data_IF_222067583887
#
_entry.id   IF_222067583887
#
_cell.length_a   1.000
_cell.length_b   1.000
_cell.length_c   1.000
_cell.angle_alpha   90.00
_cell.angle_beta   90.00
_cell.angle_gamma   90.00
#
_symmetry.space_group_name_H-M   'P 1'
#
loop_
_entity.id
_entity.type
_entity.pdbx_description
1 polymer ?
#
# COMPACT_ATOMS: atom_id res chain seq x y z
N UNK A 1 -65.65 50.01 -22.39
CA UNK A 1 -65.01 50.94 -21.47
C UNK A 1 -64.78 49.73 -19.94
N UNK A 2 -63.64 49.61 -19.96
CA UNK A 2 -63.38 48.77 -18.33
C UNK A 2 -62.29 49.71 -17.94
N UNK A 3 -62.16 50.64 -16.93
CA UNK A 3 -61.04 51.22 -16.33
C UNK A 3 -60.27 50.46 -15.31
N UNK A 4 -58.87 49.93 -16.04
CA UNK A 4 -57.99 49.93 -14.99
C UNK A 4 -57.76 50.56 -13.79
N UNK A 5 -57.77 50.32 -12.74
CA UNK A 5 -57.03 51.10 -11.25
C UNK A 5 -56.09 50.35 -11.71
N UNK A 6 -54.69 50.89 -11.40
CA UNK A 6 -53.55 50.50 -10.87
C UNK A 6 -53.35 50.76 -9.26
N UNK A 7 -53.40 49.80 -8.29
CA UNK A 7 -52.96 49.62 -7.10
C UNK A 7 -51.55 50.12 -6.77
N UNK A 8 -50.86 51.11 -6.54
CA UNK A 8 -49.76 50.84 -6.18
C UNK A 8 -49.04 50.60 -4.78
N UNK A 9 -48.80 49.66 -4.66
CA UNK A 9 -48.07 49.49 -3.08
C UNK A 9 -46.99 50.01 -3.07
N UNK A 10 -46.74 50.66 -1.77
CA UNK A 10 -45.44 51.35 -1.34
C UNK A 10 -44.83 50.53 -0.50
N UNK A 11 -43.90 49.68 -0.86
CA UNK A 11 -43.41 48.92 -0.04
C UNK A 11 -42.11 49.47 0.97
N UNK A 12 -42.57 49.43 2.36
CA UNK A 12 -41.35 49.86 3.13
C UNK A 12 -40.08 48.92 3.67
N UNK A 13 -39.05 49.32 2.98
CA UNK A 13 -38.11 49.05 3.37
C UNK A 13 -37.26 49.09 4.85
N UNK A 14 -37.68 47.60 5.49
CA UNK A 14 -37.32 48.33 7.00
C UNK A 14 -35.44 47.91 6.83
N UNK A 15 -34.36 48.38 6.81
CA UNK A 15 -33.01 48.03 6.99
C UNK A 15 -32.74 47.98 8.28
N UNK A 16 -32.64 46.32 8.40
CA UNK A 16 -32.44 45.71 9.53
C UNK A 16 -30.92 45.85 9.68
N UNK A 17 -29.95 46.59 10.30
CA UNK A 17 -28.39 46.55 10.57
C UNK A 17 -28.21 45.20 11.79
N UNK A 18 -27.42 44.65 11.24
CA UNK A 18 -27.38 42.97 12.15
C UNK A 18 -25.45 43.46 12.05
N UNK A 19 -25.68 43.86 13.11
CA UNK A 19 -23.93 44.41 13.70
C UNK A 19 -23.60 42.62 13.83
N UNK A 20 -22.86 41.62 12.89
CA UNK A 20 -22.30 40.61 13.17
C UNK A 20 -20.51 41.09 13.92
N UNK A 21 -20.70 40.68 15.54
CA UNK A 21 -19.49 40.86 16.28
C UNK A 21 -18.65 39.48 15.71
N UNK A 22 -17.64 39.98 15.09
CA UNK A 22 -16.89 38.94 14.65
C UNK A 22 -16.20 38.86 15.78
N UNK A 23 -16.62 37.51 16.88
CA UNK A 23 -15.63 36.78 17.71
C UNK A 23 -14.21 36.38 16.49
N UNK A 24 -13.28 36.98 16.97
CA UNK A 24 -11.76 36.50 16.84
C UNK A 24 -11.29 35.18 18.02
N UNK A 25 -12.38 34.17 17.81
CA UNK A 25 -11.63 33.21 18.52
C UNK A 25 -10.37 32.39 18.41
N UNK A 26 -9.37 31.75 19.97
CA UNK A 26 -8.14 31.72 19.37
C UNK A 26 -7.86 31.16 18.21
N UNK A 27 -6.68 31.29 17.20
CA UNK A 27 -5.96 30.52 16.33
C UNK A 27 -5.64 29.14 16.74
N UNK A 28 -6.64 28.48 16.86
CA UNK A 28 -5.97 26.30 16.51
C UNK A 28 -5.15 26.47 16.17
N UNK A 29 -3.53 26.98 16.72
CA UNK A 29 -2.24 25.90 16.36
C UNK A 29 -2.62 24.68 16.26
N UNK A 30 -2.82 24.53 14.78
CA UNK A 30 -2.70 23.37 14.34
C UNK A 30 -1.41 22.57 14.64
N UNK A 31 -1.16 21.36 15.66
CA UNK A 31 0.12 20.68 15.63
C UNK A 31 0.83 20.15 14.61
N UNK A 32 1.64 21.53 14.01
CA UNK A 32 2.38 21.16 13.03
C UNK A 32 3.20 19.57 13.35
N UNK A 33 3.28 18.61 12.69
CA UNK A 33 3.70 17.55 12.72
C UNK A 33 3.48 16.02 13.93
N UNK A 34 1.97 15.45 13.09
CA UNK A 34 2.08 14.30 13.05
C UNK A 34 2.85 13.60 12.51
N UNK A 35 4.24 13.32 12.83
CA UNK A 35 4.98 12.28 11.86
C UNK A 35 4.17 11.04 11.85
N UNK A 36 3.06 10.58 10.75
CA UNK A 36 2.96 9.80 11.14
C UNK A 36 3.12 8.16 11.37
N UNK A 37 2.34 7.75 12.55
CA UNK A 37 2.94 6.85 13.12
C UNK A 37 2.93 5.74 12.57
N UNK A 38 4.20 5.01 12.65
CA UNK A 38 4.27 3.99 12.04
C UNK A 38 4.13 2.70 12.55
N UNK A 39 2.82 1.61 11.36
CA UNK A 39 2.24 1.18 11.83
C UNK A 39 2.84 -0.61 11.04
N UNK A 40 2.64 -1.78 12.34
CA UNK A 40 3.45 -3.13 11.06
C UNK A 40 2.90 -3.50 10.36
N UNK A 41 3.53 -3.03 9.30
CA UNK A 41 3.22 -3.68 7.82
C UNK A 41 2.39 -4.64 7.84
N UNK A 42 1.92 -5.18 6.72
CA UNK A 42 0.87 -6.81 6.35
C UNK A 42 1.90 -7.57 6.40
N UNK A 43 1.60 -8.70 7.42
CA UNK A 43 1.91 -10.02 6.95
C UNK A 43 3.33 -9.66 8.17
N UNK A 44 3.27 -9.51 9.27
CA UNK A 44 4.20 -9.34 10.36
C UNK A 44 4.22 -10.42 10.98
N UNK A 45 4.24 -11.73 10.14
CA UNK A 45 4.93 -12.71 11.13
C UNK A 45 5.96 -13.05 11.93
N UNK A 46 5.86 -14.01 12.81
CA UNK A 46 7.24 -14.25 13.84
C UNK A 46 7.46 -15.62 13.41
N UNK A 47 8.68 -16.00 12.79
CA UNK A 47 9.31 -17.71 12.35
C UNK A 47 9.02 -18.38 14.00
N UNK A 48 8.34 -19.24 14.27
CA UNK A 48 8.15 -20.14 15.07
C UNK A 48 9.50 -20.81 15.59
N UNK A 49 9.62 -21.23 17.02
CA UNK A 49 10.91 -21.74 17.24
C UNK A 49 10.85 -23.18 16.67
N UNK A 50 11.98 -23.51 15.72
CA UNK A 50 12.04 -24.67 15.46
C UNK A 50 11.61 -25.12 13.73
N UNK A 51 10.78 -24.09 13.50
CA UNK A 51 10.33 -23.50 11.58
C UNK A 51 11.05 -23.59 10.94
N UNK A 52 11.25 -24.63 9.60
CA UNK A 52 12.14 -24.13 8.46
C UNK A 52 11.77 -23.20 7.94
N UNK A 53 12.66 -22.59 7.61
CA UNK A 53 12.74 -21.23 6.53
C UNK A 53 11.28 -21.28 5.18
N UNK A 54 11.91 -22.35 4.87
CA UNK A 54 11.27 -22.92 3.80
C UNK A 54 9.46 -22.61 3.74
N UNK A 55 8.97 -23.36 5.33
CA UNK A 55 7.69 -23.24 6.03
C UNK A 55 7.36 -21.38 6.56
N UNK A 56 8.23 -21.05 7.16
CA UNK A 56 7.90 -19.95 7.27
C UNK A 56 8.03 -18.54 5.95
N UNK A 57 8.43 -19.04 4.83
CA UNK A 57 8.65 -18.49 3.70
C UNK A 57 6.80 -18.77 3.05
N UNK A 58 6.47 -19.98 3.06
CA UNK A 58 4.97 -19.89 2.52
C UNK A 58 4.43 -19.51 3.23
N UNK A 59 4.25 -19.62 4.51
CA UNK A 59 3.19 -18.62 5.56
C UNK A 59 3.76 -17.54 5.02
N UNK A 60 4.61 -16.67 4.65
CA UNK A 60 4.69 -14.86 3.86
C UNK A 60 4.08 -14.74 2.97
N UNK A 61 4.42 -15.97 1.77
CA UNK A 61 3.52 -16.20 0.51
C UNK A 61 2.35 -15.92 0.66
N UNK A 62 1.36 -16.68 1.16
CA UNK A 62 0.41 -17.01 1.59
C UNK A 62 -0.23 -16.14 2.47
N UNK A 63 0.45 -15.05 3.37
CA UNK A 63 -0.04 -14.29 4.20
C UNK A 63 -0.51 -13.24 2.89
N UNK A 64 0.42 -13.04 2.19
CA UNK A 64 0.72 -11.42 1.05
C UNK A 64 -0.53 -12.18 -0.19
N UNK A 65 -0.88 -13.33 -0.62
CA UNK A 65 -1.16 -13.77 -1.74
C UNK A 65 -3.11 -13.43 -1.26
N UNK A 66 -3.36 -13.90 0.27
CA UNK A 66 -4.44 -13.77 1.07
C UNK A 66 -5.22 -12.00 0.71
N UNK A 67 -3.86 -11.36 1.16
CA UNK A 67 -4.17 -9.87 0.97
C UNK A 67 -4.38 -9.41 -0.28
N UNK A 68 -3.51 -9.61 -0.95
CA UNK A 68 -3.68 -9.49 -2.66
C UNK A 68 -3.95 -10.44 -3.82
N UNK A 69 -4.90 -11.03 -3.92
CA UNK A 69 -5.72 -11.94 -4.55
C UNK A 69 -4.40 -11.74 -5.95
N UNK A 70 -3.76 -12.88 -6.49
CA UNK A 70 -2.98 -13.27 -7.72
C UNK A 70 -3.74 -13.83 -8.77
N UNK A 71 -3.41 -14.29 -9.48
CA UNK A 71 -3.76 -15.26 -10.73
C UNK A 71 -3.25 -16.82 -10.06
N UNK A 72 -4.15 -17.95 -10.07
CA UNK A 72 -3.50 -19.42 -9.78
C UNK A 72 -3.18 -18.91 -8.07
N UNK A 73 -3.66 -17.69 -7.00
CA UNK A 73 -3.49 -17.65 -5.61
C UNK A 73 -2.10 -17.94 -5.19
N UNK A 74 -2.06 -18.44 -3.59
CA UNK A 74 -0.84 -18.69 -2.78
C UNK A 74 0.23 -19.94 -3.54
N UNK A 75 -0.71 -20.79 -4.09
CA UNK A 75 -0.05 -21.94 -4.68
C UNK A 75 0.80 -21.59 -5.97
N UNK A 76 0.10 -20.69 -7.07
CA UNK A 76 0.64 -20.58 -7.48
C UNK A 76 2.39 -19.09 -7.30
N UNK A 77 2.16 -18.42 -6.36
CA UNK A 77 3.21 -17.71 -5.75
C UNK A 77 4.14 -18.82 -4.98
N UNK A 78 3.52 -19.68 -4.22
CA UNK A 78 4.36 -20.22 -3.72
C UNK A 78 5.68 -21.84 -4.60
N UNK A 79 4.91 -21.90 -5.74
CA UNK A 79 5.28 -22.58 -7.01
C UNK A 79 6.76 -21.83 -7.45
N UNK A 80 6.29 -20.39 -7.57
CA UNK A 80 7.46 -19.63 -8.48
C UNK A 80 8.22 -19.18 -7.61
N UNK A 81 7.91 -18.85 -6.25
CA UNK A 81 9.48 -18.40 -5.01
C UNK A 81 9.96 -19.76 -4.64
N UNK A 82 9.24 -21.20 -5.30
CA UNK A 82 10.70 -22.34 -4.52
C UNK A 82 11.68 -22.79 -6.19
N UNK A 83 10.65 -22.26 -7.44
CA UNK A 83 12.04 -22.46 -8.66
C UNK A 83 12.49 -21.34 -8.77
N UNK A 84 12.52 -20.27 -8.08
CA UNK A 84 13.33 -19.02 -8.20
C UNK A 84 14.29 -18.90 -7.15
N UNK A 85 14.26 -19.36 -5.87
CA UNK A 85 14.86 -19.65 -4.64
C UNK A 85 14.87 -20.76 -4.07
N UNK A 86 14.09 -21.47 -3.80
CA UNK A 86 14.25 -22.73 -3.37
C UNK A 86 13.23 -22.58 -2.09
N UNK A 87 12.61 -20.90 -1.94
CA UNK A 87 11.65 -20.97 -1.05
C UNK A 87 13.00 -19.85 0.06
N UNK A 88 14.10 -19.81 -0.30
CA UNK A 88 15.21 -19.28 0.39
C UNK A 88 14.83 -17.52 0.77
N UNK A 89 15.24 -16.84 1.17
CA UNK A 89 14.94 -15.25 1.37
C UNK A 89 15.81 -14.75 1.03
N UNK A 90 17.10 -15.50 1.69
CA UNK A 90 18.43 -14.88 1.60
C UNK A 90 19.27 -15.39 0.08
N UNK A 91 18.66 -16.06 -0.65
CA UNK A 91 19.18 -16.57 -2.06
C UNK A 91 19.49 -15.48 -3.31
N UNK A 92 20.78 -15.59 -3.54
CA UNK A 92 20.61 -15.25 -4.79
C UNK A 92 21.37 -15.62 -5.90
N UNK A 93 21.49 -15.23 -6.99
CA UNK A 93 22.04 -15.56 -8.60
C UNK A 93 23.28 -15.80 -8.10
N UNK A 94 24.11 -16.38 -8.90
CA UNK A 94 25.20 -16.51 -9.21
C UNK A 94 26.39 -14.97 -9.46
N UNK A 95 25.44 -14.58 -10.13
CA UNK A 95 26.07 -13.02 -10.81
C UNK A 95 25.47 -12.17 -9.72
N UNK A 96 24.69 -12.49 -8.59
CA UNK A 96 24.40 -11.14 -8.07
C UNK A 96 23.03 -10.31 -8.69
N UNK A 97 22.75 -10.45 -9.85
CA UNK A 97 21.97 -10.02 -10.26
C UNK A 97 20.44 -10.01 -9.99
N UNK A 98 20.31 -11.15 -9.06
CA UNK A 98 18.79 -11.57 -8.97
C UNK A 98 18.59 -11.85 -7.06
N UNK A 99 18.30 -11.46 -6.45
CA UNK A 99 18.30 -11.41 -5.01
C UNK A 99 16.68 -12.00 -4.23
N UNK A 100 17.17 -12.41 -3.35
CA UNK A 100 15.47 -12.54 -2.62
C UNK A 100 14.60 -13.90 -2.97
N UNK A 101 13.91 -13.96 -2.49
CA UNK A 101 12.60 -14.72 -2.38
C UNK A 101 12.33 -15.35 -3.42
N UNK A 102 11.79 -14.04 -4.17
CA UNK A 102 11.53 -14.01 -6.17
C UNK A 102 12.33 -13.63 -6.86
N UNK A 103 13.49 -13.75 -6.10
CA UNK A 103 14.72 -13.07 -7.44
C UNK A 103 14.78 -12.08 -8.22
N UNK A 104 14.05 -10.91 -7.56
CA UNK A 104 14.32 -9.48 -8.16
C UNK A 104 15.03 -9.13 -8.61
N UNK A 105 15.21 -8.48 -9.49
CA UNK A 105 16.87 -7.66 -10.41
C UNK A 105 17.19 -6.85 -8.76
N UNK A 106 18.31 -6.70 -8.59
CA UNK A 106 19.08 -6.35 -7.91
C UNK A 106 19.02 -4.36 -7.82
N UNK A 107 19.27 -4.47 -9.31
CA UNK A 107 19.28 -3.36 -9.97
C UNK A 107 17.83 -2.08 -9.63
N UNK A 108 16.90 -3.37 -10.14
CA UNK A 108 15.76 -2.30 -9.83
C UNK A 108 14.76 -2.54 -8.32
N UNK A 109 15.52 -2.94 -7.80
CA UNK A 109 14.64 -3.42 -6.60
C UNK A 109 14.35 -2.11 -5.55
N UNK A 110 15.62 -0.71 -5.28
CA UNK A 110 14.99 0.33 -4.79
C UNK A 110 13.67 0.76 -4.81
N UNK A 111 13.87 0.87 -6.44
CA UNK A 111 12.42 1.45 -7.47
C UNK A 111 10.86 0.24 -6.99
N UNK A 112 11.17 -0.56 -7.12
CA UNK A 112 10.11 -1.44 -6.50
C UNK A 112 9.36 -1.55 -5.47
N UNK A 113 10.54 -1.38 -4.62
CA UNK A 113 10.11 -1.33 -2.85
C UNK A 113 9.08 -0.17 -2.46
N UNK A 114 10.02 0.96 -3.46
CA UNK A 114 9.25 2.38 -3.12
C UNK A 114 7.98 2.41 -3.63
N UNK A 115 7.40 1.97 -4.78
CA UNK A 115 6.80 2.07 -5.65
C UNK A 115 5.67 0.92 -4.63
N UNK A 116 5.69 -0.30 -4.46
CA UNK A 116 4.93 -1.75 -4.25
C UNK A 116 4.73 -1.21 -2.31
N UNK A 117 5.80 -0.83 -1.96
CA UNK A 117 5.49 -0.59 -0.56
C UNK A 117 4.68 0.76 0.16
N UNK A 118 4.47 0.95 1.17
CA UNK A 118 4.28 2.32 1.68
C UNK A 118 4.99 2.61 3.11
N UNK A 119 4.97 4.05 2.83
CA UNK A 119 6.37 4.37 3.95
C UNK A 119 6.01 4.42 5.30
N UNK A 120 4.38 4.49 5.39
CA UNK A 120 3.81 3.91 6.68
C UNK A 120 4.48 2.22 7.10
N UNK A 121 4.23 1.83 6.56
CA UNK A 121 4.83 0.48 6.79
C UNK A 121 6.43 0.07 7.43
N UNK A 122 6.07 -0.32 8.33
CA UNK A 122 7.53 -0.78 9.17
C UNK A 122 7.99 -2.03 8.17
N UNK A 123 8.45 -1.90 7.31
CA UNK A 123 8.94 -2.86 6.03
C UNK A 123 10.51 -2.64 5.77
N UNK A 124 11.50 -3.51 6.15
CA UNK A 124 12.97 -3.40 5.84
C UNK A 124 13.18 -3.61 4.07
N UNK A 125 14.08 -2.43 3.61
CA UNK A 125 14.06 -2.46 2.42
C UNK A 125 15.25 -3.71 2.06
N UNK A 126 15.51 -4.09 2.44
CA UNK A 126 16.33 -5.10 2.35
C UNK A 126 15.79 -6.09 1.36
N UNK A 127 16.28 -6.56 -0.28
CA UNK A 127 15.52 -7.96 -0.61
C UNK A 127 15.94 -9.07 -0.10
N UNK A 128 16.86 -9.23 1.01
CA UNK A 128 16.72 -10.43 1.72
C UNK A 128 16.00 -10.47 2.92
N UNK A 129 15.09 -9.53 3.12
CA UNK A 129 14.13 -9.80 3.98
C UNK A 129 12.89 -10.74 3.37
N UNK A 130 12.51 -11.92 3.42
CA UNK A 130 11.74 -12.75 3.27
C UNK A 130 9.82 -11.98 3.35
N UNK A 131 9.92 -11.37 3.92
CA UNK A 131 8.67 -10.28 3.95
C UNK A 131 8.31 -9.48 2.87
N UNK A 132 9.17 -8.48 2.87
CA UNK A 132 9.47 -7.68 2.39
C UNK A 132 9.39 -7.89 0.63
N UNK A 133 10.44 -8.89 0.51
CA UNK A 133 9.98 -9.72 -0.58
C UNK A 133 8.95 -10.14 -1.27
N UNK A 134 8.24 -10.73 -0.34
CA UNK A 134 6.99 -11.82 -0.66
C UNK A 134 5.80 -10.87 -1.01
N UNK A 135 5.63 -9.04 -0.14
CA UNK A 135 4.64 -8.17 -0.32
C UNK A 135 5.48 -8.20 -1.75
N UNK A 136 6.21 -7.21 -1.94
CA UNK A 136 6.56 -6.60 -3.18
C UNK A 136 6.38 -7.47 -5.02
N UNK A 137 6.45 -8.74 -4.74
CA UNK A 137 5.98 -9.92 -5.27
C UNK A 137 5.07 -10.21 -5.98
N UNK A 138 4.10 -10.49 -4.60
CA UNK A 138 2.77 -10.58 -4.61
C UNK A 138 1.98 -9.33 -5.53
N UNK A 139 2.19 -8.13 -4.68
CA UNK A 139 1.78 -6.51 -5.12
C UNK A 139 1.83 -6.56 -6.38
N UNK A 140 2.75 -6.45 -7.09
CA UNK A 140 3.17 -6.59 -8.44
C UNK A 140 2.36 -7.25 -9.29
N UNK A 141 2.69 -8.88 -8.83
CA UNK A 141 1.41 -9.79 -9.62
C UNK A 141 0.26 -9.80 -9.46
N UNK A 142 -0.24 -8.65 -8.53
CA UNK A 142 -2.07 -8.30 -8.38
C UNK A 142 -1.87 -7.45 -9.67
N UNK A 143 -1.05 -6.42 -9.55
CA UNK A 143 -1.35 -5.28 -10.71
C UNK A 143 -0.99 -5.88 -12.11
N UNK A 144 0.19 -6.38 -12.48
CA UNK A 144 0.45 -6.61 -13.75
C UNK A 144 0.73 -7.66 -14.13
N UNK A 145 0.04 -8.64 -12.94
CA UNK A 145 -0.20 -10.72 -13.51
C UNK A 145 1.53 -10.98 -13.12
N UNK A 146 1.92 -12.37 -13.43
CA UNK A 146 2.88 -13.33 -13.43
C UNK A 146 3.68 -13.15 -14.76
N UNK A 147 3.21 -11.95 -15.41
CA UNK A 147 4.78 -11.63 -16.97
C UNK A 147 6.11 -11.82 -16.48
N UNK A 148 6.70 -11.39 -15.38
CA UNK A 148 7.75 -11.14 -15.11
C UNK A 148 8.32 -12.13 -14.20
N UNK A 149 7.59 -13.14 -14.24
CA UNK A 149 7.90 -14.38 -13.51
C UNK A 149 7.79 -15.53 -14.40
N UNK A 150 7.39 -15.71 -16.12
CA UNK A 150 6.56 -16.43 -16.59
C UNK A 150 7.52 -17.78 -17.29
N UNK A 151 9.03 -17.40 -17.28
CA UNK A 151 9.90 -19.04 -17.48
C UNK A 151 9.88 -19.92 -16.12
N UNK A 152 9.23 -19.69 -15.46
CA UNK A 152 8.94 -20.54 -14.05
C UNK A 152 8.40 -21.81 -14.52
N UNK A 153 7.51 -21.73 -15.78
CA UNK A 153 6.51 -22.75 -15.36
C UNK A 153 5.94 -23.00 -14.67
N UNK A 154 5.73 -22.09 -13.76
CA UNK A 154 4.31 -21.99 -12.68
C UNK A 154 3.20 -21.33 -13.43
#
# INVERSE_FOLDING_TARGET
MGRNRRIRTTAIVVAIAITTLLAVGPADASPLGQSGARVPGPCALARADGEIIQDFSIRLITCAADRWPVEGGAEKAICIARRESGLIPTASSATGLYVGLFQHSAADWPRRYDEWTRPIWELKENPYNGRTNAIVAVRIANAEGWAAWAGTGC
#
